data_IF_650970073723
#
_entry.id   IF_650970073723
#
_cell.length_a   1.000
_cell.length_b   1.000
_cell.length_c   1.000
_cell.angle_alpha   90.00
_cell.angle_beta   90.00
_cell.angle_gamma   90.00
#
_symmetry.space_group_name_H-M   'P 1'
#
loop_
_entity.id
_entity.type
_entity.pdbx_description
1 polymer ?
#
# COMPACT_ATOMS: atom_id res chain seq x y z
N UNK A 1 -12.37 13.54 -14.51
CA UNK A 1 -12.53 12.02 -15.15
C UNK A 1 -13.58 12.18 -13.74
N UNK A 2 -14.70 11.27 -14.13
CA UNK A 2 -15.65 11.45 -12.87
C UNK A 2 -15.37 10.08 -12.23
N UNK A 3 -14.61 9.91 -11.07
CA UNK A 3 -14.63 8.25 -10.71
C UNK A 3 -15.21 8.76 -9.08
N UNK A 4 -15.95 7.52 -9.15
CA UNK A 4 -16.77 7.26 -7.94
C UNK A 4 -15.75 6.59 -7.22
N UNK A 5 -15.39 7.25 -5.76
CA UNK A 5 -14.98 6.56 -4.63
C UNK A 5 -16.07 5.38 -4.08
N UNK A 6 -15.57 4.39 -3.61
CA UNK A 6 -16.90 3.13 -3.56
C UNK A 6 -16.27 2.73 -2.22
N UNK A 7 -15.00 2.95 -1.90
CA UNK A 7 -14.71 2.62 -0.57
C UNK A 7 -13.24 3.30 -0.04
N UNK A 8 -12.79 3.71 0.82
CA UNK A 8 -11.52 4.30 1.08
C UNK A 8 -11.35 3.82 2.90
N UNK A 9 -10.25 3.29 2.74
CA UNK A 9 -9.18 3.19 3.95
C UNK A 9 -8.11 4.24 4.44
N UNK A 10 -7.77 3.96 5.58
CA UNK A 10 -6.03 4.84 5.70
C UNK A 10 -5.51 4.75 6.82
N UNK A 11 -3.96 4.69 7.08
CA UNK A 11 -3.36 5.12 8.69
C UNK A 11 -2.16 6.13 8.66
N UNK A 12 -2.04 6.61 9.38
CA UNK A 12 -0.80 6.97 9.39
C UNK A 12 -0.21 6.56 10.30
N UNK A 13 0.90 6.60 10.11
CA UNK A 13 2.42 6.28 10.43
C UNK A 13 3.12 7.56 10.94
N UNK A 14 3.19 8.40 12.00
CA UNK A 14 4.46 9.44 12.26
C UNK A 14 3.62 10.62 11.36
N UNK A 15 4.51 11.35 10.36
CA UNK A 15 4.00 11.75 9.35
C UNK A 15 3.60 10.97 8.51
N UNK A 16 4.04 10.35 7.88
CA UNK A 16 3.25 9.23 6.77
C UNK A 16 2.33 8.57 6.55
N UNK A 17 1.22 9.29 5.55
CA UNK A 17 -0.31 8.79 5.46
C UNK A 17 -0.03 7.36 4.50
N UNK A 18 -0.47 6.18 4.24
CA UNK A 18 -1.38 5.28 3.42
C UNK A 18 -2.49 5.59 3.21
N UNK A 19 -3.34 5.77 2.34
CA UNK A 19 -4.41 5.83 1.78
C UNK A 19 -5.08 4.43 0.63
N UNK A 20 -6.11 3.68 1.00
CA UNK A 20 -6.06 2.84 -0.15
C UNK A 20 -7.79 2.94 -0.59
N UNK A 21 -7.95 3.55 -1.82
CA UNK A 21 -9.34 3.63 -2.44
C UNK A 21 -9.59 2.53 -3.15
N UNK A 22 -10.92 2.02 -3.61
CA UNK A 22 -11.46 1.38 -4.56
C UNK A 22 -12.56 2.34 -5.12
N UNK A 23 -12.09 2.49 -6.57
CA UNK A 23 -12.55 3.38 -7.16
C UNK A 23 -13.24 2.70 -8.53
N UNK A 24 -14.44 3.03 -9.33
CA UNK A 24 -14.83 3.16 -10.02
C UNK A 24 -15.05 4.34 -11.11
N UNK A 25 -14.69 4.04 -12.37
CA UNK A 25 -14.15 4.77 -13.19
C UNK A 25 -15.69 4.30 -14.48
N UNK A 26 -15.89 5.17 -15.26
CA UNK A 26 -17.02 5.49 -15.98
C UNK A 26 -17.45 4.15 -17.28
N UNK A 27 -16.63 3.09 -17.39
CA UNK A 27 -16.79 1.87 -17.80
C UNK A 27 -17.58 1.17 -16.64
N UNK A 28 -17.92 1.27 -15.66
CA UNK A 28 -17.72 0.59 -14.71
C UNK A 28 -16.57 -0.44 -14.04
N UNK A 29 -15.68 -0.13 -14.70
CA UNK A 29 -14.43 -0.99 -14.02
C UNK A 29 -14.28 -0.11 -12.80
N UNK A 30 -13.52 -1.58 -11.85
CA UNK A 30 -12.85 -1.65 -10.39
C UNK A 30 -11.86 -1.02 -10.62
N UNK A 31 -10.96 -0.46 -9.85
CA UNK A 31 -9.42 -0.22 -9.62
C UNK A 31 -9.11 -0.20 -8.14
N UNK A 32 -7.68 -0.61 -7.57
CA UNK A 32 -7.70 0.05 -6.18
C UNK A 32 -6.43 0.68 -6.31
N UNK A 33 -6.24 1.98 -5.40
CA UNK A 33 -5.33 3.10 -5.78
C UNK A 33 -5.04 3.16 -4.41
N UNK A 34 -3.67 3.29 -4.46
CA UNK A 34 -2.74 3.13 -3.04
C UNK A 34 -1.93 4.58 -3.43
N UNK A 35 -2.11 5.48 -2.39
CA UNK A 35 -1.24 6.61 -2.15
C UNK A 35 -0.51 6.92 -1.30
N UNK A 36 0.30 7.24 -1.24
CA UNK A 36 1.23 7.53 0.22
C UNK A 36 1.71 8.99 0.17
N UNK A 37 1.58 9.76 1.16
CA UNK A 37 2.18 11.42 1.03
C UNK A 37 2.23 11.59 2.68
N UNK A 38 3.25 12.45 3.09
CA UNK A 38 3.63 12.79 3.81
C UNK A 38 3.08 14.22 4.63
N UNK A 39 1.76 14.31 5.32
CA UNK A 39 1.16 15.42 5.77
C UNK A 39 2.09 16.69 6.45
N UNK A 40 4.01 16.35 6.61
CA UNK A 40 4.10 17.37 7.26
C UNK A 40 4.56 18.61 6.31
N UNK A 41 4.28 18.14 5.29
CA UNK A 41 4.98 18.85 4.08
C UNK A 41 3.99 19.10 3.05
N UNK A 42 3.34 20.13 2.69
CA UNK A 42 2.24 20.44 1.79
C UNK A 42 2.83 20.17 0.22
N UNK A 43 4.40 20.30 0.29
CA UNK A 43 5.05 20.19 -0.91
C UNK A 43 5.94 18.88 -0.68
N UNK A 44 5.54 17.80 -0.27
CA UNK A 44 5.90 16.25 -0.34
C UNK A 44 5.38 15.54 -1.25
N UNK A 45 6.26 14.80 -1.95
CA UNK A 45 5.51 14.25 -3.33
C UNK A 45 4.67 13.32 -2.60
N UNK A 46 3.86 12.61 -3.78
CA UNK A 46 2.91 11.76 -3.51
C UNK A 46 2.89 11.05 -4.27
N UNK A 47 3.58 9.48 -3.76
CA UNK A 47 3.52 8.51 -4.64
C UNK A 47 1.99 8.14 -5.03
N UNK A 48 1.81 7.25 -6.02
CA UNK A 48 0.28 6.76 -6.11
C UNK A 48 0.34 5.53 -6.91
N UNK A 49 0.11 4.36 -6.57
CA UNK A 49 -0.35 3.60 -7.76
C UNK A 49 -1.43 2.90 -7.82
N UNK A 50 -1.99 2.36 -8.90
CA UNK A 50 -3.21 2.22 -9.56
C UNK A 50 -2.75 0.57 -10.02
N UNK A 51 -4.18 0.13 -9.31
CA UNK A 51 -3.87 -1.39 -9.82
C UNK A 51 -5.49 -1.55 -10.61
N UNK A 52 -5.37 -2.18 -11.73
CA UNK A 52 -6.85 -2.78 -12.10
C UNK A 52 -7.41 -4.10 -11.93
N UNK A 53 -8.55 -4.08 -11.98
CA UNK A 53 -9.08 -5.15 -11.95
C UNK A 53 -8.82 -6.08 -12.12
N UNK A 54 -8.51 -6.46 -13.55
CA UNK A 54 -7.64 -7.61 -14.04
C UNK A 54 -6.05 -8.32 -13.52
N UNK A 55 -5.55 -7.14 -12.41
CA UNK A 55 -4.69 -7.59 -12.32
C UNK A 55 -4.50 -7.50 -10.59
N UNK A 56 -5.59 -7.82 -9.76
CA UNK A 56 -5.61 -7.77 -8.65
C UNK A 56 -5.64 -9.01 -8.04
N UNK A 57 -5.49 -10.41 -8.95
CA UNK A 57 -5.18 -11.29 -8.18
C UNK A 57 -3.74 -12.00 -8.36
N UNK A 58 -3.25 -11.28 -9.50
CA UNK A 58 -1.60 -11.72 -9.50
C UNK A 58 -0.82 -10.59 -8.72
N UNK A 59 -1.53 -9.19 -8.20
CA UNK A 59 -0.75 -8.20 -7.79
C UNK A 59 -0.58 -8.79 -6.07
N UNK A 60 -2.06 -9.37 -5.79
CA UNK A 60 -2.17 -9.84 -4.30
C UNK A 60 -1.25 -10.88 -3.56
N UNK A 61 -1.01 -11.86 -5.47
CA UNK A 61 -0.37 -13.16 -4.71
C UNK A 61 1.24 -12.20 -4.63
N UNK A 62 2.02 -11.61 -5.14
CA UNK A 62 3.01 -10.78 -5.55
C UNK A 62 3.43 -10.08 -4.12
N UNK A 63 2.42 -9.11 -3.64
CA UNK A 63 2.29 -8.81 -2.54
C UNK A 63 2.41 -9.49 -0.68
N UNK A 64 1.73 -10.62 -0.95
CA UNK A 64 1.60 -11.26 -0.02
C UNK A 64 2.83 -11.92 0.13
N UNK A 65 3.30 -12.30 -0.78
CA UNK A 65 4.70 -13.47 -1.02
C UNK A 65 5.82 -12.15 -0.33
N UNK A 66 6.17 -10.86 -1.17
CA UNK A 66 6.76 -10.01 -0.49
C UNK A 66 6.95 -9.79 0.97
N UNK A 67 5.85 -10.26 1.54
CA UNK A 67 5.43 -9.29 2.95
C UNK A 67 5.81 -10.62 3.46
N UNK A 68 5.70 -11.85 3.38
CA UNK A 68 6.12 -12.83 4.09
C UNK A 68 7.52 -12.63 4.21
N UNK A 69 8.19 -12.65 2.98
CA UNK A 69 9.49 -12.72 2.80
C UNK A 69 10.23 -11.33 3.85
N UNK A 70 9.25 -10.73 3.81
CA UNK A 70 10.28 -9.42 4.78
C UNK A 70 9.86 -9.72 6.12
N UNK A 71 8.78 -10.05 6.84
CA UNK A 71 8.90 -10.71 7.65
C UNK A 71 9.88 -11.52 8.47
N UNK A 72 9.90 -12.43 7.79
CA UNK A 72 10.62 -13.54 7.83
C UNK A 72 11.71 -12.99 8.27
N UNK A 73 12.86 -11.68 7.01
CA UNK A 73 14.04 -11.25 6.99
C UNK A 73 14.02 -10.48 8.60
N UNK A 74 13.46 -9.48 8.72
CA UNK A 74 12.83 -8.77 10.06
C UNK A 74 13.30 -9.70 10.92
N UNK A 75 12.41 -10.91 11.05
CA UNK A 75 12.68 -11.80 12.27
C UNK A 75 14.27 -12.38 12.55
N UNK A 76 14.88 -12.91 11.45
CA UNK A 76 16.33 -13.45 11.88
C UNK A 76 17.17 -11.89 11.84
N UNK A 77 16.96 -11.37 12.05
CA UNK A 77 17.71 -9.93 12.36
C UNK A 77 17.42 -9.55 13.62
N UNK A 78 16.45 -9.84 14.18
CA UNK A 78 16.05 -10.10 15.80
C UNK A 78 17.26 -10.48 16.66
N UNK A 79 16.71 -11.95 16.18
CA UNK A 79 17.59 -13.21 16.55
C UNK A 79 19.22 -13.06 16.79
N UNK A 80 19.62 -12.35 15.69
CA UNK A 80 21.01 -12.15 15.42
C UNK A 80 21.75 -11.13 16.35
N UNK A 81 20.77 -10.76 17.01
CA UNK A 81 21.31 -8.98 17.94
C UNK A 81 21.08 -9.72 19.60
N UNK A 82 20.19 -10.72 20.32
CA UNK A 82 20.36 -11.04 21.31
C UNK A 82 20.92 -12.02 21.21
N UNK A 83 21.91 -13.33 20.32
CA UNK A 83 22.69 -14.03 20.33
C UNK A 83 24.06 -13.98 20.40
N UNK A 84 24.34 -11.86 20.70
CA UNK A 84 25.53 -11.74 20.84
C UNK A 84 25.59 -11.16 22.55
N UNK A 85 24.82 -11.61 23.16
CA UNK A 85 24.98 -11.42 24.59
C UNK A 85 25.42 -12.04 25.81
#
# INVERSE_FOLDING_TARGET
>A
MNKKEIYSNSFTKSTQTFSFEIVQNTNNEYSLEITDYNNSSPDSEINKVIILEESIKDFVSALNQSVKNLKELISKCIYTMDDRR
#
